data_IF_603533521401
#
_entry.id   IF_603533521401
#
_cell.length_a   1.000
_cell.length_b   1.000
_cell.length_c   1.000
_cell.angle_alpha   90.00
_cell.angle_beta   90.00
_cell.angle_gamma   90.00
#
_symmetry.space_group_name_H-M   'P 1'
#
loop_
_entity.id
_entity.type
_entity.pdbx_description
1 polymer ?
#
# COMPACT_ATOMS: atom_id res chain seq x y z
N UNK A 1 -13.90 10.35 2.14
CA UNK A 1 -12.85 10.08 2.70
C UNK A 1 -13.37 8.99 3.94
N UNK A 2 -12.53 7.38 4.26
CA UNK A 2 -12.63 6.46 4.81
C UNK A 2 -13.06 6.91 6.45
N UNK A 3 -12.75 7.90 6.48
CA UNK A 3 -12.98 8.15 8.56
C UNK A 3 -14.35 8.67 8.71
N UNK A 4 -15.33 9.10 7.32
CA UNK A 4 -16.66 9.92 7.79
C UNK A 4 -17.76 8.62 8.39
N UNK A 5 -17.66 7.57 8.21
CA UNK A 5 -18.80 6.63 8.44
C UNK A 5 -18.33 6.73 9.76
N UNK A 6 -16.85 6.64 10.75
CA UNK A 6 -16.72 5.99 11.66
C UNK A 6 -16.83 7.43 12.90
N UNK A 7 -16.76 8.30 12.19
CA UNK A 7 -16.63 9.23 13.20
C UNK A 7 -17.90 9.68 14.62
N UNK A 8 -18.84 9.49 13.95
CA UNK A 8 -20.21 9.41 14.65
C UNK A 8 -20.34 8.23 15.92
N UNK A 9 -19.79 7.15 15.28
CA UNK A 9 -19.26 5.89 16.27
C UNK A 9 -18.70 5.87 17.07
N UNK A 10 -17.55 5.98 16.77
CA UNK A 10 -16.24 5.94 18.03
C UNK A 10 -16.62 6.42 19.05
N UNK A 11 -16.12 5.64 20.04
CA UNK A 11 -16.54 5.77 21.56
C UNK A 11 -14.94 6.40 22.25
N UNK A 12 -14.77 7.20 23.53
CA UNK A 12 -13.70 7.87 23.91
C UNK A 12 -12.70 6.81 24.42
N UNK A 13 -12.67 5.82 24.40
CA UNK A 13 -11.80 4.57 24.76
C UNK A 13 -11.38 3.86 23.46
N UNK A 14 -11.80 4.30 22.29
CA UNK A 14 -11.26 3.59 20.96
C UNK A 14 -10.80 4.62 20.21
N UNK A 15 -9.93 3.85 19.40
CA UNK A 15 -8.85 4.06 18.16
C UNK A 15 -9.04 3.32 16.94
N UNK A 16 -9.70 4.16 15.77
CA UNK A 16 -10.31 3.27 15.11
C UNK A 16 -8.87 3.80 13.97
N UNK A 17 -8.09 2.80 13.25
CA UNK A 17 -6.72 2.64 12.44
C UNK A 17 -7.45 2.40 11.09
N UNK A 18 -7.33 3.47 10.05
CA UNK A 18 -7.15 3.79 8.58
C UNK A 18 -6.39 3.22 7.41
N UNK A 19 -6.37 2.70 6.97
CA UNK A 19 -5.25 2.63 6.03
C UNK A 19 -5.93 2.57 4.67
N UNK A 20 -4.98 3.21 3.59
CA UNK A 20 -4.76 3.41 2.21
C UNK A 20 -3.38 3.17 1.26
N UNK A 21 -3.66 2.56 0.39
CA UNK A 21 -2.43 2.29 -0.44
C UNK A 21 -2.67 2.82 -1.66
N UNK A 22 -1.35 4.05 -2.28
CA UNK A 22 -1.47 3.65 -3.05
C UNK A 22 -0.28 3.95 -3.98
N UNK A 23 0.19 3.47 -5.92
CA UNK A 23 1.00 3.52 -6.27
C UNK A 23 1.25 4.47 -7.03
N UNK A 24 2.33 5.10 -7.26
CA UNK A 24 3.00 6.44 -7.53
C UNK A 24 4.08 6.02 -8.85
N UNK A 25 3.88 6.30 -9.83
CA UNK A 25 5.08 6.04 -11.06
C UNK A 25 5.09 7.23 -12.31
N UNK A 26 5.53 7.90 -12.45
CA UNK A 26 5.43 8.50 -13.67
C UNK A 26 4.48 9.88 -13.76
N UNK A 27 4.34 10.28 -12.41
CA UNK A 27 3.50 11.63 -12.63
C UNK A 27 1.98 10.92 -12.39
N UNK A 28 2.04 9.89 -11.88
CA UNK A 28 0.65 9.35 -12.12
C UNK A 28 0.35 7.95 -10.97
N UNK A 29 -0.97 8.63 -10.67
CA UNK A 29 -1.59 7.47 -9.64
C UNK A 29 -1.94 6.21 -10.10
N UNK A 30 -1.65 4.58 -9.59
CA UNK A 30 -1.87 3.85 -10.66
C UNK A 30 -2.71 2.70 -9.54
N UNK A 31 -3.83 3.09 -9.60
CA UNK A 31 -5.12 2.53 -8.32
C UNK A 31 -5.03 0.60 -8.61
N UNK A 32 -5.84 0.17 -8.44
CA UNK A 32 -6.23 -1.23 -8.94
C UNK A 32 -6.90 -1.45 -10.34
N UNK A 33 -6.00 -2.44 -10.99
CA UNK A 33 -6.86 -2.33 -12.52
C UNK A 33 -8.01 -3.04 -12.53
N UNK A 34 -8.60 -2.61 -13.83
CA UNK A 34 -10.23 -3.20 -14.16
C UNK A 34 -10.11 -4.87 -14.08
N UNK A 35 -9.29 -5.12 -14.91
CA UNK A 35 -9.38 -6.54 -15.70
C UNK A 35 -7.57 -7.01 -15.85
N UNK A 36 -7.68 -8.20 -16.01
CA UNK A 36 -6.60 -9.02 -16.02
C UNK A 36 -5.40 -8.21 -17.17
N UNK A 37 -5.79 -7.81 -18.13
CA UNK A 37 -4.97 -7.06 -19.46
C UNK A 37 -4.80 -5.78 -18.94
N UNK A 38 -5.29 -5.07 -18.35
CA UNK A 38 -4.90 -4.19 -17.29
C UNK A 38 -3.86 -4.59 -16.77
N UNK A 39 -3.90 -5.34 -15.47
CA UNK A 39 -3.00 -6.10 -15.16
C UNK A 39 -1.76 -5.90 -15.32
N UNK A 40 -1.56 -6.63 -16.30
CA UNK A 40 -0.19 -7.00 -17.41
C UNK A 40 0.10 -5.94 -18.00
N UNK A 41 -0.47 -5.02 -18.52
CA UNK A 41 -0.20 -3.61 -18.81
C UNK A 41 0.31 -3.19 -17.76
N UNK A 42 -0.17 -2.94 -16.85
CA UNK A 42 1.06 -2.67 -15.23
C UNK A 42 2.14 -2.76 -14.91
N UNK A 43 2.17 -4.08 -15.17
CA UNK A 43 3.24 -5.26 -14.37
C UNK A 43 4.37 -4.95 -15.56
N UNK A 44 4.12 -4.61 -17.04
CA UNK A 44 4.89 -4.31 -17.83
C UNK A 44 5.48 -3.16 -17.63
N UNK A 45 4.79 -1.89 -17.39
CA UNK A 45 5.61 -0.67 -17.22
C UNK A 45 6.00 -0.50 -15.89
N UNK A 46 5.97 -1.23 -14.60
CA UNK A 46 6.87 -1.17 -13.12
C UNK A 46 8.36 -2.21 -14.19
N UNK A 47 7.98 -3.13 -14.80
CA UNK A 47 9.22 -4.14 -15.02
C UNK A 47 10.51 -2.90 -15.54
N UNK A 48 11.58 -3.40 -14.65
CA UNK A 48 13.07 -2.78 -14.65
C UNK A 48 13.06 -1.02 -14.54
N UNK A 49 11.86 -0.72 -13.83
CA UNK A 49 11.74 0.87 -12.87
C UNK A 49 11.70 0.95 -11.50
N UNK A 50 11.47 1.72 -11.50
CA UNK A 50 11.21 2.42 -9.43
C UNK A 50 10.04 2.97 -9.80
N UNK A 51 8.85 2.41 -8.61
CA UNK A 51 8.05 3.48 -8.57
C UNK A 51 7.66 3.72 -7.07
N UNK A 52 6.96 4.43 -6.66
CA UNK A 52 6.50 5.10 -5.10
C UNK A 52 5.42 4.31 -4.54
N UNK A 53 5.30 3.43 -3.34
CA UNK A 53 4.40 3.08 -2.59
C UNK A 53 4.04 3.47 -1.44
N UNK A 54 3.11 4.79 -1.58
CA UNK A 54 2.39 5.41 -0.65
C UNK A 54 1.09 5.30 0.18
N UNK A 55 1.43 4.62 1.36
CA UNK A 55 0.32 4.30 2.15
C UNK A 55 0.33 5.98 3.21
N UNK A 56 -0.89 6.09 3.48
CA UNK A 56 -1.64 6.66 4.55
C UNK A 56 -2.23 5.97 5.44
N UNK A 57 -2.11 6.24 6.75
CA UNK A 57 -2.65 5.32 7.72
C UNK A 57 -3.50 6.90 8.23
N UNK A 58 -5.09 7.24 9.09
CA UNK A 58 -5.60 7.53 9.79
C UNK A 58 -5.70 6.92 11.19
N UNK A 59 -5.66 7.50 11.97
CA UNK A 59 -6.15 7.21 13.50
C UNK A 59 -7.10 8.25 14.05
N UNK A 60 -8.13 8.19 14.23
CA UNK A 60 -9.69 8.21 14.52
C UNK A 60 -9.93 8.12 15.89
N UNK A 61 -9.77 9.11 17.01
CA UNK A 61 -10.33 9.15 18.33
C UNK A 61 -11.60 9.67 18.33
N UNK A 62 -12.39 10.32 19.45
CA UNK A 62 -12.95 10.64 19.70
C UNK A 62 -12.88 12.23 19.67
N UNK A 63 -12.14 12.46 20.05
CA UNK A 63 -11.24 13.90 19.95
C UNK A 63 -11.04 14.48 18.77
N UNK A 64 -10.31 13.11 18.19
CA UNK A 64 -8.73 14.00 16.86
C UNK A 64 -9.41 13.09 15.81
N UNK A 65 -8.62 13.22 14.36
CA UNK A 65 -8.17 12.39 13.80
C UNK A 65 -6.89 13.19 12.84
N UNK A 66 -5.98 12.09 12.77
CA UNK A 66 -4.73 12.42 12.14
C UNK A 66 -4.40 11.46 11.35
N UNK A 67 -3.40 11.86 10.28
CA UNK A 67 -2.55 11.48 9.50
C UNK A 67 -1.05 10.96 9.45
N UNK A 68 -0.83 9.76 9.16
CA UNK A 68 0.73 9.58 8.91
C UNK A 68 0.79 8.82 7.50
N UNK A 69 1.95 9.50 6.71
CA UNK A 69 1.68 8.97 5.50
C UNK A 69 3.64 8.56 5.19
N UNK A 70 3.71 7.23 4.62
CA UNK A 70 4.65 6.71 4.82
C UNK A 70 4.85 6.74 3.13
N UNK A 71 6.03 6.79 2.27
CA UNK A 71 6.59 6.61 0.77
C UNK A 71 8.06 5.90 0.83
N UNK A 72 7.60 4.55 0.46
CA UNK A 72 8.59 3.64 0.35
C UNK A 72 8.77 3.55 -1.43
N UNK A 73 9.87 3.45 -2.05
CA UNK A 73 10.31 3.13 -3.31
C UNK A 73 10.88 1.42 -3.44
N UNK A 74 10.20 1.20 -4.37
CA UNK A 74 9.90 0.13 -5.16
C UNK A 74 11.01 -0.20 -6.39
N UNK A 75 11.84 -1.12 -6.52
CA UNK A 75 12.68 -1.10 -7.92
C UNK A 75 12.04 -2.27 -8.23
N UNK A 76 11.51 -3.11 -9.60
CA UNK A 76 11.56 -3.96 -10.07
C UNK A 76 12.63 -4.65 -10.90
N UNK A 77 13.42 -5.61 -11.09
CA UNK A 77 14.12 -6.15 -12.51
C UNK A 77 13.10 -6.19 -13.41
N UNK A 78 14.00 -6.32 -14.54
CA UNK A 78 13.05 -6.80 -16.22
C UNK A 78 12.61 -8.07 -15.83
N UNK A 79 10.79 -8.05 -16.09
CA UNK A 79 10.21 -9.23 -15.95
C UNK A 79 9.82 -9.40 -17.48
N UNK A 80 9.78 -11.06 -17.51
CA UNK A 80 9.80 -11.29 -18.98
C UNK A 80 7.60 -11.81 -19.16
N UNK A 81 7.40 -11.56 -20.24
CA UNK A 81 6.09 -11.50 -20.91
C UNK A 81 5.54 -12.84 -19.63
N UNK A 82 6.58 -13.74 -19.89
CA UNK A 82 6.01 -15.62 -19.38
C UNK A 82 6.16 -14.98 -18.13
N UNK A 83 6.73 -14.66 -16.91
CA UNK A 83 6.41 -14.43 -15.60
C UNK A 83 5.31 -13.38 -14.77
N UNK A 84 5.02 -12.50 -16.10
CA UNK A 84 4.07 -11.56 -15.93
C UNK A 84 2.65 -12.41 -16.09
N UNK A 85 2.59 -12.76 -17.40
CA UNK A 85 1.68 -13.77 -17.36
C UNK A 85 0.99 -14.90 -16.42
N UNK A 86 1.79 -16.10 -16.06
CA UNK A 86 1.95 -16.92 -14.90
C UNK A 86 1.44 -15.78 -14.04
N UNK A 87 1.73 -15.09 -13.05
CA UNK A 87 1.55 -14.47 -11.72
C UNK A 87 -0.25 -13.73 -12.23
N UNK A 88 -0.24 -13.23 -13.32
CA UNK A 88 -1.93 -12.85 -13.55
C UNK A 88 -2.98 -13.97 -13.69
N UNK A 89 -2.34 -14.87 -14.62
CA UNK A 89 -3.37 -16.21 -14.60
C UNK A 89 -3.46 -16.61 -13.36
N UNK A 90 -2.59 -16.96 -12.63
CA UNK A 90 -2.72 -17.68 -11.60
C UNK A 90 -3.15 -17.06 -10.80
N UNK A 91 -2.62 -15.71 -9.78
CA UNK A 91 -3.14 -14.98 -8.43
C UNK A 91 -4.39 -14.08 -9.02
N UNK A 92 -4.38 -13.61 -10.14
CA UNK A 92 -5.93 -12.47 -10.41
C UNK A 92 -5.72 -11.56 -9.38
N UNK A 93 -4.63 -10.67 -9.61
CA UNK A 93 -4.31 -9.56 -8.75
C UNK A 93 -5.32 -8.25 -9.14
N UNK A 94 -6.32 -8.00 -9.58
CA UNK A 94 -7.50 -7.18 -9.86
C UNK A 94 -7.61 -6.60 -8.83
N UNK A 95 -7.49 -7.16 -7.22
CA UNK A 95 -8.01 -6.20 -5.76
C UNK A 95 -6.63 -5.67 -5.47
N UNK A 96 -5.44 -5.71 -6.16
CA UNK A 96 -4.29 -4.68 -5.95
C UNK A 96 -3.98 -3.97 -6.24
N UNK A 97 -3.57 -2.79 -5.50
CA UNK A 97 -2.98 -1.52 -6.39
C UNK A 97 -1.91 -1.97 -7.09
N UNK A 98 -1.35 -1.09 -8.00
CA UNK A 98 -0.49 -1.75 -9.31
C UNK A 98 -0.18 -2.60 -9.43
N UNK A 99 -1.35 -3.94 -9.75
CA UNK A 99 -1.32 -5.02 -9.88
C UNK A 99 -0.50 -6.21 -9.10
N UNK A 100 -0.23 -5.75 -8.07
CA UNK A 100 0.72 -6.91 -7.22
C UNK A 100 0.93 -6.65 -5.65
N UNK A 101 1.66 -7.42 -4.96
CA UNK A 101 1.33 -7.87 -3.68
C UNK A 101 3.28 -8.11 -3.59
N UNK A 102 3.78 -7.37 -2.49
CA UNK A 102 5.41 -7.39 -2.49
C UNK A 102 5.64 -9.05 -1.91
N UNK A 103 4.47 -9.70 -1.57
CA UNK A 103 4.76 -11.00 -0.64
C UNK A 103 3.98 -11.78 -1.33
N UNK A 104 3.50 -11.47 -2.78
CA UNK A 104 3.21 -12.80 -3.47
C UNK A 104 4.65 -12.98 -4.78
N UNK A 105 4.25 -14.02 -5.13
CA UNK A 105 5.75 -15.02 -6.21
C UNK A 105 6.11 -13.82 -6.96
N UNK A 106 5.30 -12.65 -7.88
CA UNK A 106 5.50 -12.00 -8.11
C UNK A 106 7.40 -10.85 -7.38
N UNK A 107 6.73 -10.47 -6.81
CA UNK A 107 7.54 -9.50 -5.70
C UNK A 107 8.26 -10.20 -5.23
N UNK A 108 8.56 -11.51 -4.54
CA UNK A 108 9.41 -12.50 -4.38
C UNK A 108 10.81 -12.69 -5.03
N UNK A 109 10.70 -12.16 -6.97
CA UNK A 109 11.40 -12.94 -7.95
C UNK A 109 11.36 -11.26 -8.40
N UNK A 110 10.73 -10.58 -8.46
CA UNK A 110 11.19 -9.11 -9.19
C UNK A 110 11.50 -8.16 -8.83
N UNK A 111 11.54 -7.94 -7.46
CA UNK A 111 11.66 -6.41 -6.34
C UNK A 111 13.12 -7.04 -5.84
N UNK A 112 13.88 -6.09 -7.13
CA UNK A 112 15.32 -6.17 -6.59
C UNK A 112 15.81 -5.11 -5.48
N UNK A 113 15.04 -3.75 -4.94
CA UNK A 113 15.33 -3.10 -3.88
C UNK A 113 14.08 -2.88 -3.13
N UNK A 114 14.12 -2.12 -1.82
CA UNK A 114 13.14 -1.69 -1.14
C UNK A 114 13.77 -0.81 -0.44
N UNK A 115 13.81 0.50 -0.59
CA UNK A 115 14.03 1.85 -0.35
C UNK A 115 12.60 2.29 0.72
N UNK A 116 12.82 2.39 1.87
CA UNK A 116 11.69 2.34 2.82
C UNK A 116 10.75 1.43 3.90
N UNK A 117 9.83 1.51 4.25
CA UNK A 117 8.92 0.35 4.79
C UNK A 117 9.02 -1.07 3.96
N UNK A 118 8.90 -1.89 4.34
CA UNK A 118 8.63 -2.93 3.80
C UNK A 118 6.95 -3.19 4.23
N UNK A 119 6.69 -3.21 5.51
CA UNK A 119 5.32 -2.83 6.05
C UNK A 119 4.47 -1.94 5.55
N UNK A 120 4.90 -0.84 5.17
CA UNK A 120 4.14 -0.34 4.05
C UNK A 120 3.68 -0.15 3.02
N UNK A 121 4.60 -0.86 2.06
CA UNK A 121 4.47 -1.61 1.03
C UNK A 121 3.30 -2.59 1.15
N UNK A 122 3.06 -3.55 1.85
CA UNK A 122 2.08 -4.05 2.53
C UNK A 122 0.87 -3.44 2.36
N UNK A 123 0.47 -2.45 2.70
CA UNK A 123 -0.25 -1.36 3.20
C UNK A 123 -0.24 -0.87 4.63
N UNK A 124 0.31 -1.12 5.37
CA UNK A 124 0.90 -1.07 7.11
C UNK A 124 1.52 -0.61 7.35
N UNK A 125 2.47 0.73 7.64
CA UNK A 125 4.06 0.94 8.27
C UNK A 125 3.54 0.64 9.68
N UNK A 126 3.96 -0.55 10.05
CA UNK A 126 3.94 -1.49 11.47
C UNK A 126 4.35 -0.53 12.67
N UNK A 127 5.84 -0.52 12.40
CA UNK A 127 6.62 0.31 12.77
C UNK A 127 6.07 1.84 13.44
N UNK A 128 6.12 2.74 13.04
CA UNK A 128 5.44 3.76 12.59
C UNK A 128 3.83 3.46 13.26
N UNK A 129 3.05 3.10 12.88
CA UNK A 129 1.74 2.79 13.77
C UNK A 129 1.84 2.49 15.51
N UNK A 130 2.67 1.37 15.31
CA UNK A 130 3.02 0.86 16.76
C UNK A 130 3.56 1.92 17.51
N UNK A 131 4.45 3.24 17.01
CA UNK A 131 5.11 4.07 18.21
C UNK A 131 3.84 5.09 18.25
N UNK A 132 2.83 5.57 17.18
CA UNK A 132 2.14 6.47 17.20
C UNK A 132 0.96 5.81 17.82
N UNK A 133 0.62 4.71 18.37
CA UNK A 133 -0.66 3.80 18.79
C UNK A 133 0.10 4.25 20.76
N UNK A 134 1.42 3.92 20.96
CA UNK A 134 2.12 4.14 21.96
C UNK A 134 1.66 5.49 22.97
N UNK A 135 2.48 6.56 21.69
CA UNK A 135 2.18 7.86 22.08
C UNK A 135 0.84 8.42 21.87
N UNK A 136 -0.45 8.06 21.83
CA UNK A 136 -1.98 7.94 21.91
C UNK A 136 -2.63 7.86 22.92
N UNK A 137 -2.03 6.23 23.23
CA UNK A 137 -2.17 5.86 24.72
C UNK A 137 -1.84 6.28 25.92
N UNK A 138 -0.63 7.15 25.95
CA UNK A 138 0.23 7.67 26.72
C UNK A 138 -0.05 8.72 27.36
N UNK A 139 -1.05 9.90 26.24
CA UNK A 139 -1.68 10.91 26.23
C UNK A 139 -0.81 12.13 25.33
N UNK A 140 -0.24 11.74 24.61
CA UNK A 140 0.23 12.82 24.04
C UNK A 140 0.16 13.35 22.40
N UNK A 141 -1.30 13.25 22.94
CA UNK A 141 -2.91 13.88 21.49
C UNK A 141 -3.54 15.00 22.63
#
# INVERSE_FOLDING_TARGET
NKATPFQKIVENNQIIILADTLVWFDDKCWGKPKDKNEAKSMLKVFAGNSHDVITSVGFLTKKNFEILTESTKVTYKLLTEKEIDFYVETINPIDKAGSYGIQDWIGMIGVENVNGSYTSVLGLPVPQVTNRLIEIINGSL
#
